data_IF_888089368673
#
_entry.id   IF_888089368673
#
_cell.length_a   1.000
_cell.length_b   1.000
_cell.length_c   1.000
_cell.angle_alpha   90.00
_cell.angle_beta   90.00
_cell.angle_gamma   90.00
#
_symmetry.space_group_name_H-M   'P 1'
#
loop_
_entity.id
_entity.type
_entity.pdbx_description
1 polymer ?
#
# COMPACT_ATOMS: atom_id res chain seq x y z
N UNK A 1 -19.19 -0.57 8.50
CA UNK A 1 -20.21 -0.86 8.70
C UNK A 1 -19.80 -1.33 10.07
N UNK A 2 -21.01 -0.90 11.11
CA UNK A 2 -21.05 -1.02 12.62
C UNK A 2 -20.50 -2.34 13.26
N UNK A 3 -20.21 -3.59 12.52
CA UNK A 3 -19.51 -4.77 12.34
C UNK A 3 -18.46 -4.60 12.37
N UNK A 4 -17.66 -4.08 11.86
CA UNK A 4 -15.98 -3.80 11.20
C UNK A 4 -15.66 -3.14 12.45
N UNK A 5 -16.49 -1.82 12.86
CA UNK A 5 -15.66 -1.13 13.85
C UNK A 5 -15.62 -1.82 15.22
N UNK A 6 -16.71 -2.20 15.49
CA UNK A 6 -16.41 -3.30 16.33
C UNK A 6 -15.32 -4.23 16.57
N UNK A 7 -15.27 -5.37 16.04
CA UNK A 7 -14.18 -5.94 15.58
C UNK A 7 -12.34 -5.02 15.72
N UNK A 8 -12.29 -4.02 15.04
CA UNK A 8 -11.15 -2.84 15.14
C UNK A 8 -10.97 -2.70 16.88
N UNK A 9 -12.14 -1.98 17.27
CA UNK A 9 -12.51 -1.31 19.17
C UNK A 9 -11.71 -3.32 19.55
N UNK A 10 -11.87 -4.10 19.58
CA UNK A 10 -11.80 -5.29 20.22
C UNK A 10 -10.06 -5.96 19.85
N UNK A 11 -9.50 -5.70 18.62
CA UNK A 11 -8.28 -5.75 18.22
C UNK A 11 -7.69 -4.73 18.75
N UNK A 12 -7.97 -3.33 18.65
CA UNK A 12 -7.33 -2.28 19.64
C UNK A 12 -7.37 -2.16 21.44
N UNK A 13 -7.72 -3.68 21.80
CA UNK A 13 -7.56 -3.96 23.25
C UNK A 13 -6.26 -4.34 23.67
N UNK A 14 -5.39 -4.83 22.42
CA UNK A 14 -4.05 -5.34 22.22
C UNK A 14 -3.02 -4.17 22.45
N UNK A 15 -1.63 -4.32 23.07
CA UNK A 15 -1.34 -3.72 23.41
C UNK A 15 -0.08 -2.91 22.47
N UNK A 16 0.08 -3.84 21.59
CA UNK A 16 0.42 -3.50 20.26
C UNK A 16 0.18 -3.47 19.30
N UNK A 17 -1.73 -3.29 19.29
CA UNK A 17 -2.54 -2.18 18.61
C UNK A 17 -2.93 -0.65 18.76
N UNK A 18 -2.52 0.08 17.64
CA UNK A 18 -3.56 1.48 18.11
C UNK A 18 -4.45 1.82 16.83
N UNK A 19 -5.75 1.80 17.91
CA UNK A 19 -6.94 2.16 16.87
C UNK A 19 -6.71 3.72 16.46
N UNK A 20 -6.95 4.30 15.33
CA UNK A 20 -7.26 6.14 14.96
C UNK A 20 -7.95 5.64 14.36
N UNK A 21 -9.41 6.53 14.90
CA UNK A 21 -10.56 7.51 13.69
C UNK A 21 -10.52 9.04 13.73
N UNK A 22 -10.87 8.78 12.41
CA UNK A 22 -10.42 10.64 12.13
C UNK A 22 -11.43 10.40 10.71
N UNK A 23 -11.79 11.59 10.70
CA UNK A 23 -12.59 12.14 9.12
C UNK A 23 -11.64 12.38 7.63
N UNK A 24 -12.19 11.59 7.09
CA UNK A 24 -11.60 11.70 5.72
C UNK A 24 -12.03 12.92 4.90
N UNK A 25 -10.87 13.48 4.56
CA UNK A 25 -11.18 15.19 4.59
C UNK A 25 -11.32 15.30 2.65
N UNK A 26 -11.30 14.04 2.11
CA UNK A 26 -11.02 14.07 0.52
C UNK A 26 -8.99 14.39 -0.38
N UNK A 27 -8.45 13.95 1.00
CA UNK A 27 -6.90 14.29 0.87
C UNK A 27 -6.36 13.11 1.43
N UNK A 28 -5.83 12.01 0.38
CA UNK A 28 -5.82 11.20 0.87
C UNK A 28 -4.09 10.97 1.47
N UNK A 29 -3.06 11.73 0.54
CA UNK A 29 -1.97 12.39 1.92
C UNK A 29 -1.87 12.62 3.01
N UNK A 30 -2.92 13.58 3.33
CA UNK A 30 -3.67 13.97 4.41
C UNK A 30 -4.13 12.45 5.68
N UNK A 31 -4.48 12.10 5.06
CA UNK A 31 -5.00 10.94 5.67
C UNK A 31 -4.17 9.91 6.37
N UNK A 32 -3.20 9.33 5.76
CA UNK A 32 -1.74 8.70 5.38
C UNK A 32 -0.88 9.03 6.83
N UNK A 33 -0.48 10.56 6.30
CA UNK A 33 0.19 11.17 7.68
C UNK A 33 -0.17 11.25 8.63
N UNK A 34 -1.99 10.78 9.15
CA UNK A 34 -2.46 10.76 10.35
C UNK A 34 -1.49 9.61 11.23
N UNK A 35 -1.39 8.36 10.45
CA UNK A 35 -0.63 6.99 10.52
C UNK A 35 0.35 7.44 10.46
N UNK A 36 0.96 7.91 9.69
CA UNK A 36 2.46 8.23 9.58
C UNK A 36 2.92 8.55 11.20
N UNK A 37 2.39 9.52 11.61
CA UNK A 37 2.55 10.65 12.81
C UNK A 37 2.49 9.56 14.26
N UNK A 38 1.61 8.69 13.72
CA UNK A 38 1.01 7.57 15.10
C UNK A 38 2.47 6.56 15.23
N UNK A 39 3.31 6.25 13.93
CA UNK A 39 4.34 5.37 14.41
C UNK A 39 5.13 5.80 14.93
N UNK A 40 6.05 4.51 15.52
CA UNK A 40 6.63 5.16 16.64
C UNK A 40 8.34 4.25 16.74
N UNK A 41 8.42 3.33 15.59
CA UNK A 41 9.21 2.34 14.87
C UNK A 41 10.42 2.98 14.19
N UNK A 42 11.39 2.78 14.23
CA UNK A 42 12.37 3.07 13.34
C UNK A 42 12.23 3.10 11.64
N UNK A 43 11.22 1.93 11.40
CA UNK A 43 10.77 2.05 9.95
C UNK A 43 9.12 2.13 10.03
N UNK A 44 8.47 2.53 8.86
CA UNK A 44 7.17 2.23 8.48
C UNK A 44 6.72 1.54 7.62
N UNK A 45 5.89 0.64 7.83
CA UNK A 45 5.86 -0.20 6.65
C UNK A 45 3.99 -0.14 6.85
N UNK A 46 3.66 0.62 5.47
CA UNK A 46 2.18 1.02 5.27
C UNK A 46 1.66 -0.19 4.44
N UNK A 47 0.27 -0.38 4.77
CA UNK A 47 -0.18 -1.36 3.78
C UNK A 47 -1.72 -1.13 3.91
N UNK A 48 -2.15 -1.39 2.70
CA UNK A 48 -3.60 -0.52 2.52
C UNK A 48 -4.38 -1.68 3.24
N UNK A 49 -5.80 -1.25 3.54
CA UNK A 49 -6.94 -2.15 3.76
C UNK A 49 -6.98 -3.75 2.79
N UNK A 50 -7.02 -3.31 1.25
CA UNK A 50 -6.70 -4.45 0.46
C UNK A 50 -5.74 -4.94 -0.02
N UNK A 51 -4.61 -4.88 0.95
CA UNK A 51 -3.34 -5.17 0.59
C UNK A 51 -3.11 -6.28 1.54
N UNK A 52 -2.08 -8.00 1.21
CA UNK A 52 -1.42 -8.77 2.09
C UNK A 52 -0.31 -9.13 1.57
N UNK A 53 0.60 -8.88 2.88
CA UNK A 53 2.14 -8.98 2.46
C UNK A 53 2.40 -10.50 2.47
N UNK A 54 3.16 -10.60 1.35
CA UNK A 54 3.64 -12.53 1.48
C UNK A 54 4.21 -12.40 2.86
N UNK A 55 4.32 -13.49 3.30
CA UNK A 55 5.16 -13.93 4.68
C UNK A 55 6.81 -13.65 4.47
N UNK A 56 6.75 -14.34 3.14
CA UNK A 56 8.51 -14.38 2.93
C UNK A 56 8.74 -12.76 2.99
N UNK A 57 8.17 -11.92 2.29
CA UNK A 57 8.65 -10.63 2.89
C UNK A 57 8.51 -9.70 4.59
N UNK A 58 7.44 -10.45 4.78
CA UNK A 58 7.69 -10.34 6.43
C UNK A 58 8.71 -10.80 7.21
N UNK A 59 9.10 -11.91 6.90
CA UNK A 59 10.43 -12.34 7.58
C UNK A 59 11.69 -11.89 7.26
N UNK A 60 11.82 -11.46 6.06
CA UNK A 60 12.79 -11.24 5.44
C UNK A 60 12.90 -9.95 5.78
N UNK A 61 12.21 -9.03 5.79
CA UNK A 61 11.98 -7.31 6.14
C UNK A 61 13.10 -7.02 6.62
N UNK A 62 13.61 -7.62 8.24
CA UNK A 62 14.83 -7.35 9.03
C UNK A 62 15.75 -7.23 8.26
N UNK A 63 16.11 -8.69 7.76
CA UNK A 63 17.43 -8.35 7.02
C UNK A 63 17.49 -7.55 5.97
N UNK A 64 16.37 -7.17 4.99
CA UNK A 64 16.78 -6.70 3.71
C UNK A 64 16.94 -5.04 4.24
N UNK A 65 16.16 -4.73 5.70
CA UNK A 65 16.57 -3.03 5.92
C UNK A 65 17.97 -2.88 6.45
N UNK A 66 18.29 -4.30 7.15
CA UNK A 66 19.83 -4.29 8.11
C UNK A 66 20.83 -4.17 6.84
N UNK A 67 20.70 -5.06 5.34
CA UNK A 67 21.55 -5.09 4.58
C UNK A 67 21.66 -3.87 3.50
N UNK A 68 20.71 -2.81 4.04
CA UNK A 68 20.69 -1.62 3.16
C UNK A 68 20.15 -0.30 4.19
N UNK A 69 21.22 0.11 4.78
CA UNK A 69 20.83 0.93 5.37
C UNK A 69 20.77 2.25 4.91
N UNK A 70 21.73 2.79 3.65
CA UNK A 70 21.90 3.85 3.15
C UNK A 70 20.19 4.01 2.57
N UNK A 71 19.87 3.70 2.49
CA UNK A 71 17.99 3.40 1.45
C UNK A 71 17.18 4.06 2.87
N UNK A 72 16.55 5.26 2.30
CA UNK A 72 15.62 5.84 3.49
C UNK A 72 13.87 5.32 2.44
N UNK A 73 13.49 4.92 1.52
CA UNK A 73 12.62 4.28 1.24
C UNK A 73 12.63 3.23 -0.01
N UNK A 74 11.65 2.17 0.64
CA UNK A 74 11.66 1.11 -0.45
C UNK A 74 10.31 0.95 -1.05
N UNK A 75 10.27 0.56 -2.49
CA UNK A 75 9.52 0.48 -3.08
C UNK A 75 9.58 -1.45 -3.38
N UNK A 76 8.27 -1.29 -2.69
CA UNK A 76 7.28 -2.56 -2.46
C UNK A 76 6.86 -3.24 -4.27
N UNK A 77 6.91 -4.36 -4.89
CA UNK A 77 6.16 -4.95 -5.96
C UNK A 77 5.20 -5.38 -5.17
N UNK A 78 3.76 -5.15 -6.04
CA UNK A 78 2.34 -5.54 -6.32
C UNK A 78 1.73 -6.56 -6.71
N UNK A 79 1.55 -7.39 -6.46
CA UNK A 79 0.42 -8.63 -7.37
C UNK A 79 -1.10 -7.96 -7.25
N UNK A 80 -1.10 -7.57 -8.52
CA UNK A 80 -2.86 -7.28 -8.86
C UNK A 80 -3.35 -8.05 -9.71
N UNK A 81 -4.50 -8.48 -8.67
CA UNK A 81 -5.39 -9.65 -9.43
C UNK A 81 -7.17 -8.77 -9.66
N UNK A 82 -7.91 -9.25 -10.69
CA UNK A 82 -8.95 -8.54 -10.76
C UNK A 82 -9.96 -9.36 -11.61
N UNK A 83 -10.67 -10.45 -10.72
CA UNK A 83 -11.52 -11.45 -11.03
C UNK A 83 -12.86 -10.48 -11.92
N UNK A 84 -13.24 -11.19 -12.90
CA UNK A 84 -13.83 -11.31 -14.18
C UNK A 84 -13.37 -9.77 -15.05
N UNK A 85 -12.09 -9.88 -15.21
CA UNK A 85 -11.66 -8.93 -16.02
C UNK A 85 -11.49 -9.37 -17.44
N UNK A 86 -11.89 -8.93 -18.68
CA UNK A 86 -11.90 -8.79 -19.56
C UNK A 86 -11.06 -8.59 -20.69
N UNK A 87 -11.27 -8.91 -21.80
CA UNK A 87 -10.52 -8.43 -22.78
C UNK A 87 -10.48 -6.79 -23.23
N UNK A 88 -11.74 -6.23 -23.22
CA UNK A 88 -12.70 -5.27 -23.11
C UNK A 88 -11.78 -4.13 -22.54
N UNK A 89 -11.91 -4.59 -21.19
CA UNK A 89 -11.16 -3.74 -20.06
C UNK A 89 -9.86 -3.61 -19.62
N UNK A 90 -9.18 -4.57 -20.47
CA UNK A 90 -7.43 -4.58 -20.67
C UNK A 90 -7.58 -3.28 -21.37
N UNK A 91 -8.55 -3.66 -22.57
CA UNK A 91 -7.87 -2.32 -23.70
C UNK A 91 -8.14 -1.23 -23.65
N UNK A 92 -9.79 -1.22 -22.86
CA UNK A 92 -9.95 0.32 -22.51
C UNK A 92 -9.13 0.92 -21.59
N UNK A 93 -9.03 0.83 -20.58
CA UNK A 93 -7.59 1.05 -19.38
C UNK A 93 -6.59 0.97 -19.90
N UNK A 94 -5.83 -0.04 -20.96
CA UNK A 94 -5.17 0.26 -21.37
C UNK A 94 -3.39 -1.00 -20.40
N UNK A 95 -3.91 -1.73 -20.17
CA UNK A 95 -3.48 -2.50 -18.79
C UNK A 95 -2.54 -3.67 -20.08
N UNK A 96 -1.38 -3.87 -18.97
CA UNK A 96 -0.55 -4.90 -19.41
C UNK A 96 -1.05 -6.31 -18.38
N UNK A 97 -1.22 -7.35 -18.77
CA UNK A 97 -1.35 -8.97 -18.33
C UNK A 97 -0.77 -9.50 -18.18
N UNK A 98 0.02 -10.15 -17.53
CA UNK A 98 1.15 -11.15 -17.93
C UNK A 98 0.46 -12.91 -18.07
N UNK A 99 1.19 -13.82 -17.98
CA UNK A 99 0.49 -15.24 -18.15
C UNK A 99 0.21 -15.55 -16.71
N UNK A 100 0.58 -14.94 -15.70
CA UNK A 100 -0.30 -15.40 -14.29
C UNK A 100 -1.70 -14.57 -14.07
N UNK A 101 -1.66 -13.47 -14.98
CA UNK A 101 -3.07 -13.10 -14.93
C UNK A 101 -2.93 -11.82 -13.98
N UNK A 102 -1.67 -11.11 -13.48
CA UNK A 102 -1.05 -10.07 -13.14
C UNK A 102 -1.07 -8.97 -13.72
N UNK A 103 -2.02 -7.81 -13.34
CA UNK A 103 -1.66 -6.53 -14.07
C UNK A 103 -1.13 -5.45 -13.53
N UNK A 104 -0.36 -5.20 -14.67
CA UNK A 104 1.22 -3.88 -14.61
C UNK A 104 2.14 -4.73 -13.66
N UNK A 105 2.29 -5.47 -13.74
CA UNK A 105 3.63 -5.92 -12.90
C UNK A 105 4.83 -5.64 -13.13
N UNK A 106 6.00 -5.54 -12.49
CA UNK A 106 5.61 -4.93 -10.83
C UNK A 106 5.61 -4.23 -10.48
N UNK A 107 4.06 -3.82 -10.36
CA UNK A 107 3.26 -2.22 -9.73
C UNK A 107 3.96 -2.22 -8.68
N UNK A 108 5.29 -0.96 -8.66
CA UNK A 108 6.10 -0.98 -7.26
C UNK A 108 5.59 0.50 -6.18
N UNK A 109 4.97 0.35 -5.04
CA UNK A 109 4.60 0.70 -4.36
C UNK A 109 5.33 1.23 -3.14
N UNK A 110 5.31 2.71 -2.71
CA UNK A 110 5.50 3.24 -1.61
C UNK A 110 5.36 2.66 -1.04
N UNK A 111 5.94 1.79 0.28
CA UNK A 111 5.06 1.46 0.80
C UNK A 111 6.34 0.72 2.47
N UNK A 112 7.76 0.93 2.50
CA UNK A 112 8.96 1.09 3.53
C UNK A 112 9.21 2.47 3.71
N UNK A 113 10.02 2.89 5.05
CA UNK A 113 10.53 3.84 4.89
C UNK A 113 10.94 4.42 6.60
N UNK A 114 12.08 5.12 6.42
CA UNK A 114 12.66 5.34 7.63
C UNK A 114 11.49 6.03 8.36
N UNK A 115 11.48 5.96 9.32
CA UNK A 115 10.59 7.52 10.12
C UNK A 115 10.79 8.44 10.93
N UNK A 116 11.36 9.44 9.55
CA UNK A 116 11.46 10.56 9.73
C UNK A 116 10.62 11.51 9.47
N UNK A 117 10.62 12.73 9.96
CA UNK A 117 9.31 13.69 10.24
C UNK A 117 9.33 14.61 8.44
N UNK A 118 10.81 14.71 7.94
CA UNK A 118 10.57 14.99 6.58
C UNK A 118 9.98 14.29 5.79
N UNK A 119 10.18 12.81 5.98
CA UNK A 119 9.60 11.56 4.83
C UNK A 119 7.88 11.61 4.96
N UNK A 120 7.17 12.14 4.22
CA UNK A 120 5.91 12.29 3.99
C UNK A 120 4.78 12.56 3.03
N UNK A 121 3.39 11.47 2.68
CA UNK A 121 2.83 11.71 1.82
C UNK A 121 2.84 13.19 1.27
N UNK A 122 2.35 13.54 0.07
CA UNK A 122 2.14 14.85 -0.42
C UNK A 122 0.87 14.03 -2.05
N UNK A 123 0.19 15.55 -2.19
CA UNK A 123 -1.08 15.33 -3.27
C UNK A 123 -2.31 15.09 -2.33
N UNK A 124 -3.40 15.80 -3.44
CA UNK A 124 -4.57 14.98 -2.73
C UNK A 124 -4.74 13.50 -3.09
N UNK A 125 -4.82 13.34 -4.28
CA UNK A 125 -4.90 11.57 -5.22
C UNK A 125 -3.55 11.73 -6.04
N UNK A 126 -3.39 11.18 -6.25
CA UNK A 126 -2.30 10.10 -6.85
C UNK A 126 -0.94 10.16 -6.04
N UNK A 127 -1.12 9.72 -4.37
CA UNK A 127 0.02 10.93 -3.57
C UNK A 127 1.46 9.96 -3.66
N UNK A 128 2.14 10.60 -3.36
CA UNK A 128 3.93 10.32 -3.85
C UNK A 128 4.23 10.46 -2.04
N UNK A 129 5.13 9.40 -1.76
CA UNK A 129 5.85 9.86 -0.77
C UNK A 129 7.07 11.14 -1.00
N UNK A 130 7.30 11.46 -0.14
CA UNK A 130 8.37 12.63 -0.72
C UNK A 130 9.30 13.13 0.82
N UNK A 131 10.27 13.62 0.81
CA UNK A 131 11.22 14.49 1.78
C UNK A 131 12.51 13.01 1.82
N UNK A 132 12.10 11.85 1.06
CA UNK A 132 13.51 11.01 1.47
C UNK A 132 15.00 11.66 0.13
N UNK A 133 15.69 11.26 0.72
CA UNK A 133 16.95 11.07 -0.54
C UNK A 133 17.48 10.26 -1.11
N UNK A 134 16.91 9.16 -0.34
CA UNK A 134 17.29 7.74 -1.07
C UNK A 134 16.03 6.66 -1.38
N UNK A 135 15.88 5.77 -2.22
CA UNK A 135 15.07 5.17 -2.52
C UNK A 135 15.70 3.96 -3.13
N UNK A 136 14.97 2.53 -3.11
CA UNK A 136 15.17 1.44 -3.77
C UNK A 136 14.18 0.46 -3.99
N UNK A 137 13.95 -0.24 -4.94
CA UNK A 137 13.32 -1.34 -5.36
C UNK A 137 13.38 -2.84 -4.65
N UNK A 138 12.58 -3.28 -4.12
CA UNK A 138 13.02 -4.42 -3.74
C UNK A 138 13.17 -5.34 -4.96
N UNK A 139 13.66 -6.49 -5.15
CA UNK A 139 13.75 -7.23 -6.10
C UNK A 139 12.25 -7.72 -6.73
N UNK A 140 11.71 -8.00 -8.01
CA UNK A 140 10.55 -8.09 -8.86
C UNK A 140 9.99 -9.97 -8.71
N UNK A 141 9.99 -10.49 -7.74
CA UNK A 141 9.71 -11.46 -7.38
C UNK A 141 8.62 -11.42 -6.31
N UNK A 142 7.82 -12.36 -6.41
CA UNK A 142 6.72 -12.87 -6.13
C UNK A 142 6.06 -12.96 -4.52
N UNK A 143 7.67 -13.26 -3.80
CA UNK A 143 7.47 -13.93 -2.50
C UNK A 143 7.88 -12.56 -1.46
N UNK A 144 8.50 -11.09 -2.12
CA UNK A 144 8.45 -10.36 -1.67
C UNK A 144 7.64 -9.05 -2.23
N UNK A 145 6.36 -9.67 -2.55
CA UNK A 145 5.36 -9.11 -3.10
C UNK A 145 4.30 -8.77 -2.10
N UNK A 146 3.53 -7.30 -2.39
CA UNK A 146 2.00 -7.43 -1.57
C UNK A 146 1.13 -8.36 -2.83
N UNK A 147 0.10 -8.66 -2.04
CA UNK A 147 -0.48 -9.07 -3.14
C UNK A 147 -2.53 -7.83 -2.94
N UNK A 148 -2.87 -7.91 -3.94
CA UNK A 148 -3.54 -6.70 -4.08
C UNK A 148 -5.12 -7.64 -4.93
N UNK A 149 -5.87 -8.46 -4.42
CA UNK A 149 -6.89 -9.14 -5.70
C UNK A 149 -8.15 -7.75 -5.31
N UNK A 150 -8.50 -7.93 -6.32
CA UNK A 150 -9.91 -7.02 -6.42
C UNK A 150 -10.93 -7.59 -7.27
N UNK A 151 -12.04 -7.47 -7.70
CA UNK A 151 -13.45 -7.44 -8.47
C UNK A 151 -13.61 -6.39 -9.34
N UNK A 152 -13.84 -6.92 -10.18
CA UNK A 152 -14.00 -6.02 -11.10
C UNK A 152 -14.57 -4.90 -11.32
N UNK A 153 -16.37 -4.82 -10.55
CA UNK A 153 -16.79 -4.24 -9.82
C UNK A 153 -16.68 -3.15 -9.28
N UNK A 154 -15.31 -3.92 -7.92
CA UNK A 154 -14.80 -2.68 -7.14
C UNK A 154 -13.79 -1.80 -8.03
N UNK A 155 -13.66 -2.65 -8.84
CA UNK A 155 -12.10 -1.42 -10.10
C UNK A 155 -13.33 -0.40 -11.03
N UNK A 156 -14.30 -0.69 -11.38
CA UNK A 156 -15.08 0.04 -12.01
C UNK A 156 -15.18 1.19 -10.88
N UNK A 157 -16.10 0.87 -9.88
CA UNK A 157 -16.02 1.83 -8.63
C UNK A 157 -15.49 2.92 -8.43
N UNK A 158 -14.11 2.12 -8.16
CA UNK A 158 -12.99 3.00 -7.96
C UNK A 158 -12.19 4.53 -8.92
N UNK A 159 -12.18 3.81 -9.98
CA UNK A 159 -11.92 4.45 -11.16
C UNK A 159 -13.01 5.27 -11.25
N UNK A 160 -14.53 5.54 -11.15
CA UNK A 160 -15.24 6.16 -11.17
C UNK A 160 -15.71 7.32 -9.80
N UNK A 161 -14.77 6.96 -9.10
CA UNK A 161 -14.75 7.34 -7.66
C UNK A 161 -13.49 8.63 -8.21
N UNK A 162 -12.05 8.03 -8.38
CA UNK A 162 -11.36 9.10 -8.48
C UNK A 162 -11.85 9.65 -9.90
N UNK A 163 -11.80 9.85 -10.65
CA UNK A 163 -12.77 10.94 -11.87
C UNK A 163 -14.01 11.74 -11.43
N UNK A 164 -14.14 12.31 -9.84
CA UNK A 164 -15.03 12.79 -9.32
C UNK A 164 -14.39 13.45 -8.44
N UNK A 165 -12.99 13.41 -8.01
CA UNK A 165 -11.53 14.24 -7.18
C UNK A 165 -11.05 14.91 -7.92
#
# INVERSE_FOLDING_TARGET
TSELLRYLHELSSEDYITLIEDNFNRHFANWKNILTKACKGDYIFQIDADELPNLTLIKNLPAILESNPDNEVYLVPRVNTVEGLTSEHINLWRWNVNDKGWVNWPDYQWRIWKNKPEIKWKNKVHEVLSGHKSYAALPSQEELALYHPKDIERQEKQNNYYNTL
#
